data_IF_973171757274
#
_entry.id   IF_973171757274
#
_cell.length_a   1.000
_cell.length_b   1.000
_cell.length_c   1.000
_cell.angle_alpha   90.00
_cell.angle_beta   90.00
_cell.angle_gamma   90.00
#
_symmetry.space_group_name_H-M   'P 1'
#
loop_
_entity.id
_entity.type
_entity.pdbx_description
1 polymer ?
#
# COMPACT_ATOMS: atom_id res chain seq x y z
N UNK A 1 6.82 45.39 38.74
CA UNK A 1 7.50 44.18 38.06
C UNK A 1 7.08 42.75 37.45
N UNK A 2 6.92 43.05 36.57
CA UNK A 2 5.98 41.66 35.78
C UNK A 2 6.96 40.95 35.44
N UNK A 3 7.09 39.42 36.56
CA UNK A 3 7.97 38.35 35.83
C UNK A 3 7.10 37.41 34.93
N UNK A 4 7.58 37.39 33.69
CA UNK A 4 6.73 36.64 32.29
C UNK A 4 7.23 34.84 32.76
N UNK A 5 6.36 34.56 32.82
CA UNK A 5 6.54 32.62 33.00
C UNK A 5 5.77 32.31 31.38
N UNK A 6 6.50 32.06 30.51
CA UNK A 6 6.20 31.17 29.45
C UNK A 6 5.54 29.86 29.27
N UNK A 7 4.41 30.02 29.00
CA UNK A 7 3.20 28.79 28.96
C UNK A 7 3.30 28.21 27.92
N UNK A 8 4.38 27.31 27.55
CA UNK A 8 4.39 26.48 26.52
C UNK A 8 3.50 25.53 26.57
N UNK A 9 2.40 25.67 26.21
CA UNK A 9 1.18 24.32 25.74
C UNK A 9 0.92 24.22 24.28
N UNK A 10 0.55 23.14 24.12
CA UNK A 10 1.35 22.08 23.61
C UNK A 10 0.82 22.05 22.04
N UNK A 11 1.59 22.90 20.53
CA UNK A 11 1.67 22.82 19.58
C UNK A 11 1.08 21.96 18.82
N UNK A 12 0.18 20.58 19.12
CA UNK A 12 -0.64 19.82 18.71
C UNK A 12 -2.25 19.89 18.02
N UNK A 13 -2.31 20.75 18.37
CA UNK A 13 -4.24 21.06 17.68
C UNK A 13 -4.14 22.02 17.00
N UNK A 14 -2.88 22.03 15.96
CA UNK A 14 -2.92 23.15 14.61
C UNK A 14 -2.84 22.04 13.26
N UNK A 15 -2.57 21.10 13.69
CA UNK A 15 -2.79 20.53 12.41
C UNK A 15 -3.86 19.37 11.85
N UNK A 16 -4.75 19.37 12.85
CA UNK A 16 -6.32 18.93 12.54
C UNK A 16 -7.09 19.87 11.95
N UNK A 17 -6.59 21.58 12.04
CA UNK A 17 -7.16 22.64 11.44
C UNK A 17 -7.12 22.77 10.18
N UNK A 18 -5.74 22.26 9.60
CA UNK A 18 -5.35 23.38 8.59
C UNK A 18 -5.65 21.72 7.31
N UNK A 19 -6.07 20.76 7.79
CA UNK A 19 -6.75 19.83 6.16
C UNK A 19 -7.65 20.22 5.93
N UNK A 20 -8.60 21.21 6.31
CA UNK A 20 -10.27 22.10 5.88
C UNK A 20 -10.10 23.15 4.78
N UNK A 21 -8.87 23.39 4.52
CA UNK A 21 -8.63 24.07 3.02
C UNK A 21 -8.95 23.41 1.58
N UNK A 22 -9.66 22.79 1.49
CA UNK A 22 -10.06 21.94 0.35
C UNK A 22 -8.90 23.11 -0.62
N UNK A 23 -7.87 22.53 -1.20
CA UNK A 23 -6.91 22.13 -2.51
C UNK A 23 -8.04 22.11 -3.22
N UNK A 24 -8.50 22.98 -3.87
CA UNK A 24 -9.24 22.60 -5.42
C UNK A 24 -8.10 22.19 -6.14
N UNK A 25 -8.12 20.65 -5.78
CA UNK A 25 -7.23 20.15 -7.16
C UNK A 25 -7.61 20.39 -8.76
N UNK A 26 -7.00 20.73 -9.14
CA UNK A 26 -7.39 20.67 -10.69
C UNK A 26 -7.54 19.01 -10.64
N UNK A 27 -8.87 18.61 -10.83
CA UNK A 27 -9.14 17.04 -11.14
C UNK A 27 -8.82 16.86 -12.41
N UNK A 28 -7.66 15.57 -12.34
CA UNK A 28 -7.84 14.86 -13.69
C UNK A 28 -9.05 14.26 -13.97
N UNK A 29 -9.38 13.58 -15.68
CA UNK A 29 -9.90 12.87 -16.24
C UNK A 29 -10.07 11.74 -15.56
N UNK A 30 -8.95 11.02 -14.88
CA UNK A 30 -8.91 9.80 -13.99
C UNK A 30 -9.44 10.05 -12.76
N UNK A 31 -9.12 10.88 -12.39
CA UNK A 31 -9.92 11.12 -10.62
C UNK A 31 -11.48 11.86 -10.65
N UNK A 32 -12.09 12.20 -11.75
CA UNK A 32 -12.90 12.02 -12.29
C UNK A 32 -14.70 11.26 -12.53
N UNK A 33 -13.04 10.32 -13.20
CA UNK A 33 -13.66 8.85 -13.63
C UNK A 33 -13.96 8.26 -12.42
N UNK A 34 -12.82 8.06 -11.65
CA UNK A 34 -12.89 7.07 -10.14
C UNK A 34 -13.89 7.49 -9.24
N UNK A 35 -14.28 9.23 -9.57
CA UNK A 35 -14.99 9.73 -8.39
C UNK A 35 -16.67 8.92 -8.82
N UNK A 36 -16.53 8.56 -10.50
CA UNK A 36 -17.91 8.21 -10.50
C UNK A 36 -17.82 7.05 -10.49
N UNK A 37 -17.02 5.70 -10.52
CA UNK A 37 -17.02 4.31 -9.96
C UNK A 37 -17.23 4.58 -8.94
N UNK A 38 -16.49 4.93 -8.01
CA UNK A 38 -16.34 5.30 -6.53
C UNK A 38 -18.22 5.39 -6.53
N UNK A 39 -18.99 6.31 -6.13
CA UNK A 39 -20.33 6.61 -6.87
C UNK A 39 -20.87 5.32 -7.08
N UNK A 40 -20.89 4.98 -8.04
CA UNK A 40 -21.82 3.52 -8.25
C UNK A 40 -21.35 2.36 -7.86
N UNK A 41 -20.10 2.14 -7.60
CA UNK A 41 -19.58 1.42 -6.33
C UNK A 41 -21.01 1.45 -4.90
N UNK A 42 -21.18 2.78 -4.76
CA UNK A 42 -21.72 3.10 -3.59
C UNK A 42 -22.88 2.72 -3.19
N UNK A 43 -23.81 3.44 -4.41
CA UNK A 43 -24.95 2.91 -4.87
C UNK A 43 -25.52 1.69 -5.34
N UNK A 44 -24.92 0.47 -6.08
CA UNK A 44 -24.80 -0.56 -6.14
C UNK A 44 -24.77 -1.66 -5.08
N UNK A 45 -25.99 -2.53 -5.53
CA UNK A 45 -26.26 -3.55 -4.01
C UNK A 45 -25.87 -4.55 -4.48
N UNK A 46 -25.05 -5.73 -4.23
CA UNK A 46 -24.47 -7.16 -3.95
C UNK A 46 -23.17 -6.99 -4.31
N UNK A 47 -22.18 -8.04 -3.85
CA UNK A 47 -20.94 -7.95 -4.00
C UNK A 47 -20.39 -8.40 -5.50
N UNK A 48 -21.04 -8.95 -6.32
CA UNK A 48 -21.03 -9.55 -7.73
C UNK A 48 -21.13 -8.18 -8.43
N UNK A 49 -21.93 -7.61 -8.45
CA UNK A 49 -22.44 -6.29 -9.55
C UNK A 49 -21.12 -5.06 -9.03
N UNK A 50 -21.04 -5.32 -7.79
CA UNK A 50 -19.73 -4.65 -7.40
C UNK A 50 -18.35 -4.67 -7.68
N UNK A 51 -18.11 -5.94 -7.69
CA UNK A 51 -17.22 -6.70 -8.63
C UNK A 51 -16.99 -6.19 -9.88
N UNK A 52 -18.27 -6.62 -10.76
CA UNK A 52 -18.24 -6.16 -12.13
C UNK A 52 -17.76 -4.89 -12.36
N UNK A 53 -18.09 -3.62 -11.27
CA UNK A 53 -18.01 -2.50 -11.18
C UNK A 53 -16.74 -2.07 -11.52
N UNK A 54 -15.84 -2.90 -10.59
CA UNK A 54 -14.76 -2.36 -10.28
C UNK A 54 -13.37 -3.35 -11.20
N UNK A 55 -13.87 -4.21 -11.21
CA UNK A 55 -13.31 -4.82 -12.75
C UNK A 55 -13.59 -4.73 -14.29
N UNK A 56 -14.53 -4.15 -14.43
CA UNK A 56 -14.74 -3.54 -16.09
C UNK A 56 -13.67 -3.47 -16.62
N UNK A 57 -13.75 -3.77 -18.14
CA UNK A 57 -12.76 -3.29 -18.85
C UNK A 57 -12.75 -1.99 -19.41
N UNK A 58 -11.92 -0.85 -19.38
CA UNK A 58 -11.96 0.62 -19.80
C UNK A 58 -10.80 0.89 -20.74
N UNK A 59 -11.13 1.89 -21.93
CA UNK A 59 -10.55 2.15 -22.91
C UNK A 59 -9.30 3.18 -22.02
N UNK A 60 -8.33 3.16 -22.01
CA UNK A 60 -7.15 4.38 -21.10
C UNK A 60 -6.79 5.00 -22.42
N UNK A 61 -6.78 4.56 -23.66
CA UNK A 61 -6.31 5.66 -24.43
C UNK A 61 -7.54 7.01 -25.01
N UNK A 62 -8.98 6.32 -24.88
CA UNK A 62 -10.03 7.33 -25.21
C UNK A 62 -10.31 8.20 -23.58
N UNK A 63 -10.15 7.36 -22.28
CA UNK A 63 -9.67 8.31 -21.10
C UNK A 63 -8.83 9.26 -21.01
N UNK A 64 -7.69 9.13 -21.53
CA UNK A 64 -6.68 9.81 -21.66
C UNK A 64 -6.48 11.12 -22.88
N UNK A 65 -7.37 10.70 -24.30
CA UNK A 65 -7.91 11.94 -25.20
C UNK A 65 -9.25 13.01 -25.23
N UNK A 66 -9.88 12.71 -23.46
CA UNK A 66 -11.19 13.20 -22.89
C UNK A 66 -9.99 14.80 -22.38
N UNK A 67 -10.51 16.02 -22.92
CA UNK A 67 -10.61 16.94 -22.13
C UNK A 67 -11.61 17.79 -21.47
N UNK A 68 -12.82 17.10 -21.36
CA UNK A 68 -13.90 17.44 -20.36
C UNK A 68 -14.57 16.20 -20.42
N UNK A 69 -14.81 15.91 -18.88
CA UNK A 69 -15.34 14.50 -18.32
C UNK A 69 -16.79 14.80 -18.92
N UNK A 70 -17.57 15.44 -18.74
CA UNK A 70 -18.84 15.96 -19.34
C UNK A 70 -19.20 14.88 -20.84
N UNK A 71 -18.33 14.94 -21.29
CA UNK A 71 -18.27 14.49 -23.00
C UNK A 71 -17.92 12.89 -22.99
N UNK A 72 -17.86 12.44 -21.95
CA UNK A 72 -17.92 10.63 -21.81
C UNK A 72 -18.68 10.01 -22.29
N UNK A 73 -18.20 9.31 -23.53
CA UNK A 73 -19.40 8.49 -23.47
C UNK A 73 -18.82 6.97 -23.18
N UNK A 74 -20.07 6.12 -22.63
CA UNK A 74 -20.09 4.71 -21.81
C UNK A 74 -19.33 4.03 -22.94
N UNK A 75 -20.24 4.04 -24.26
CA UNK A 75 -19.91 2.95 -25.42
C UNK A 75 -18.35 2.98 -25.46
N UNK A 76 -17.48 4.09 -26.10
CA UNK A 76 -16.44 4.09 -26.18
C UNK A 76 -15.39 3.90 -25.23
N UNK A 77 -15.80 3.98 -24.16
CA UNK A 77 -15.23 3.56 -22.85
C UNK A 77 -14.67 1.96 -23.06
N UNK A 78 -15.97 1.39 -23.52
CA UNK A 78 -15.61 -0.05 -23.52
C UNK A 78 -15.61 -0.78 -24.73
N UNK A 79 -15.76 -0.63 -26.04
CA UNK A 79 -15.42 -0.66 -27.28
C UNK A 79 -14.29 -0.76 -27.49
N UNK A 80 -14.21 -2.50 -28.48
CA UNK A 80 -13.14 -2.89 -28.77
C UNK A 80 -12.33 -3.84 -27.27
N UNK A 81 -12.87 -3.63 -26.09
CA UNK A 81 -12.05 -4.31 -25.29
C UNK A 81 -12.92 -5.76 -24.68
N UNK A 82 -11.87 -6.73 -24.41
CA UNK A 82 -11.81 -8.27 -24.04
C UNK A 82 -12.19 -7.88 -22.61
N UNK A 83 -13.23 -8.82 -21.99
CA UNK A 83 -13.29 -9.24 -20.45
C UNK A 83 -12.50 -9.91 -20.12
N UNK A 84 -11.63 -11.41 -21.06
CA UNK A 84 -11.16 -12.35 -21.15
C UNK A 84 -9.99 -11.99 -21.43
N UNK A 85 -8.42 -11.84 -20.89
CA UNK A 85 -7.10 -12.18 -21.78
C UNK A 85 -6.77 -13.41 -22.32
N UNK A 86 -7.45 -14.21 -21.96
CA UNK A 86 -7.25 -15.70 -22.66
C UNK A 86 -7.64 -15.60 -24.23
N UNK A 87 -8.71 -15.12 -24.83
CA UNK A 87 -9.02 -14.59 -25.93
C UNK A 87 -8.12 -13.64 -26.95
N UNK A 88 -7.40 -13.26 -26.21
CA UNK A 88 -6.41 -12.35 -26.15
C UNK A 88 -4.83 -13.23 -27.15
N UNK A 89 -5.01 -14.59 -26.34
CA UNK A 89 -3.80 -15.36 -26.54
C UNK A 89 -3.94 -16.11 -27.63
N UNK A 90 -5.06 -16.53 -28.07
CA UNK A 90 -5.67 -17.27 -29.09
C UNK A 90 -5.84 -16.28 -30.14
N UNK A 91 -5.53 -14.98 -30.19
CA UNK A 91 -6.01 -14.51 -31.74
C UNK A 91 -5.20 -14.53 -32.54
N UNK A 92 -5.43 -14.75 -33.84
CA UNK A 92 -4.14 -14.89 -34.92
C UNK A 92 -3.90 -13.11 -35.06
N UNK A 93 -4.55 -12.59 -35.24
CA UNK A 93 -4.55 -11.12 -35.60
C UNK A 93 -3.99 -9.74 -34.86
N UNK A 94 -2.94 -9.35 -35.27
CA UNK A 94 -2.16 -8.55 -34.47
C UNK A 94 -3.10 -7.39 -34.20
N UNK A 95 -4.06 -6.99 -34.80
CA UNK A 95 -4.95 -5.49 -34.65
C UNK A 95 -5.80 -5.68 -33.25
N UNK A 96 -6.05 -7.17 -32.78
CA UNK A 96 -6.74 -7.57 -31.51
C UNK A 96 -6.00 -7.40 -30.58
N UNK A 97 -4.58 -7.54 -30.36
CA UNK A 97 -3.17 -7.67 -29.75
C UNK A 97 -3.27 -6.02 -29.59
N UNK A 98 -3.15 -4.86 -30.44
CA UNK A 98 -2.92 -3.63 -30.28
C UNK A 98 -4.27 -2.95 -29.63
N UNK A 99 -5.52 -3.28 -29.98
CA UNK A 99 -7.10 -2.74 -29.04
C UNK A 99 -7.27 -3.46 -27.61
N UNK A 100 -5.86 -4.14 -27.33
CA UNK A 100 -6.08 -4.83 -25.67
C UNK A 100 -5.51 -3.74 -25.10
N UNK A 101 -3.98 -3.18 -25.91
CA UNK A 101 -2.91 -3.04 -25.20
C UNK A 101 -3.48 -1.46 -24.48
N UNK A 102 -4.54 -1.11 -24.76
CA UNK A 102 -5.10 0.13 -23.87
C UNK A 102 -6.04 -0.05 -22.74
N UNK A 103 -6.29 -1.61 -22.82
CA UNK A 103 -7.32 -2.25 -21.89
C UNK A 103 -6.80 -1.97 -20.24
N UNK A 104 -7.20 -0.75 -19.75
CA UNK A 104 -7.29 -1.09 -17.90
C UNK A 104 -8.35 -1.31 -17.39
N UNK A 105 -9.11 -1.61 -16.16
CA UNK A 105 -9.88 -1.00 -15.09
C UNK A 105 -10.03 -0.38 -13.93
N UNK A 106 -10.77 0.26 -13.58
CA UNK A 106 -11.03 1.10 -12.39
C UNK A 106 -10.02 0.74 -11.16
N UNK A 107 -10.07 -0.71 -10.75
CA UNK A 107 -8.85 -1.09 -9.68
C UNK A 107 -7.50 -0.95 -10.10
N UNK A 108 -7.15 -0.79 -11.57
CA UNK A 108 -5.64 -1.12 -11.91
C UNK A 108 -5.72 0.14 -11.74
N UNK A 109 -6.30 1.12 -12.35
CA UNK A 109 -5.97 2.75 -12.41
C UNK A 109 -6.36 3.17 -11.24
N UNK A 110 -7.10 2.87 -9.83
CA UNK A 110 -6.76 3.10 -8.42
C UNK A 110 -5.32 2.87 -7.82
N UNK A 111 -4.62 1.61 -8.07
CA UNK A 111 -3.38 1.34 -7.66
C UNK A 111 -2.42 1.79 -8.34
N UNK A 112 -2.66 2.45 -9.97
CA UNK A 112 -1.71 3.10 -10.13
C UNK A 112 -1.73 4.94 -10.23
N UNK A 113 -2.73 5.03 -9.71
CA UNK A 113 -2.66 6.75 -9.11
C UNK A 113 -2.79 6.60 -7.73
N UNK A 114 -2.32 5.70 -6.87
CA UNK A 114 -2.08 5.88 -5.79
C UNK A 114 -3.29 6.07 -5.08
N UNK A 115 -4.10 5.73 -5.26
CA UNK A 115 -5.68 5.96 -4.53
C UNK A 115 -5.81 4.85 -3.30
N UNK A 116 -4.87 4.75 -2.04
CA UNK A 116 -4.77 3.76 -1.19
C UNK A 116 -6.56 3.40 -0.59
N UNK A 117 -7.14 4.23 -0.32
CA UNK A 117 -8.44 4.23 0.56
C UNK A 117 -9.29 3.55 -0.51
N UNK A 118 -9.23 4.41 -2.08
CA UNK A 118 -10.23 3.66 -3.07
C UNK A 118 -9.90 1.92 -3.37
N UNK A 119 -8.33 2.02 -3.15
CA UNK A 119 -8.12 0.22 -3.49
C UNK A 119 -8.74 -0.60 -2.45
N UNK A 120 -8.44 0.06 -1.31
CA UNK A 120 -8.81 -0.45 0.14
C UNK A 120 -10.14 -1.22 0.02
N UNK A 121 -10.87 -0.06 -0.84
CA UNK A 121 -12.74 -0.04 -0.56
C UNK A 121 -13.05 -1.14 -1.85
N UNK A 122 -12.73 -1.17 -3.01
CA UNK A 122 -12.58 -1.82 -4.28
C UNK A 122 -12.15 -3.22 -4.12
N UNK A 123 -10.74 -3.56 -3.20
CA UNK A 123 -10.65 -4.80 -3.03
C UNK A 123 -11.71 -5.41 -1.94
N UNK A 124 -12.59 -4.89 -1.24
CA UNK A 124 -13.47 -5.03 -0.32
C UNK A 124 -14.68 -6.75 -0.93
N UNK A 125 -14.32 -6.44 -2.43
CA UNK A 125 -15.08 -6.92 -2.93
C UNK A 125 -14.72 -8.16 -4.24
N UNK A 126 -13.48 -7.86 -4.44
CA UNK A 126 -12.56 -8.50 -5.07
C UNK A 126 -11.99 -9.84 -4.22
N UNK A 127 -12.29 -11.13 -4.76
CA UNK A 127 -12.27 -12.44 -3.78
C UNK A 127 -10.67 -12.72 -4.27
N UNK A 128 -10.44 -12.90 -5.63
CA UNK A 128 -9.15 -13.35 -6.08
C UNK A 128 -8.70 -11.86 -7.20
N UNK A 129 -7.62 -11.83 -6.26
CA UNK A 129 -6.81 -10.57 -6.95
C UNK A 129 -5.77 -10.55 -7.70
N UNK A 130 -5.35 -12.13 -8.24
CA UNK A 130 -4.83 -12.36 -9.70
C UNK A 130 -5.32 -13.53 -10.55
N UNK A 131 -7.14 -12.58 -10.76
CA UNK A 131 -7.52 -13.34 -11.79
C UNK A 131 -7.87 -12.67 -12.93
N UNK A 132 -7.67 -13.01 -13.90
CA UNK A 132 -7.75 -12.07 -15.38
C UNK A 132 -8.43 -11.09 -15.43
N UNK A 133 -9.34 -11.20 -14.76
CA UNK A 133 -10.41 -9.66 -15.14
C UNK A 133 -9.27 -8.48 -13.80
N UNK A 134 -8.23 -8.55 -12.87
CA UNK A 134 -7.66 -7.91 -12.77
C UNK A 134 -6.57 -7.10 -13.52
N UNK A 135 -6.25 -7.77 -14.72
CA UNK A 135 -5.22 -8.04 -15.25
C UNK A 135 -5.43 -6.17 -16.01
N UNK A 136 -4.83 -5.83 -16.67
CA UNK A 136 -4.20 -4.42 -17.24
C UNK A 136 -3.01 -4.52 -18.36
N UNK A 137 -3.17 -3.73 -18.85
CA UNK A 137 -1.94 -3.57 -19.98
C UNK A 137 -0.76 -2.71 -19.60
N UNK A 138 -0.02 -3.23 -18.97
CA UNK A 138 1.45 -2.77 -18.79
C UNK A 138 2.21 -2.56 -20.40
N UNK A 139 3.93 -2.33 -19.69
CA UNK A 139 5.00 -1.84 -21.01
C UNK A 139 4.87 -3.10 -21.29
N UNK A 140 4.41 -3.75 -22.47
CA UNK A 140 4.54 -4.35 -23.62
C UNK A 140 3.73 -6.20 -22.83
N UNK A 141 3.19 -6.13 -21.70
CA UNK A 141 2.48 -7.48 -21.23
C UNK A 141 1.43 -6.75 -20.46
N UNK A 142 0.54 -7.77 -20.28
CA UNK A 142 -0.24 -7.34 -19.17
C UNK A 142 0.10 -7.59 -17.86
N UNK A 143 0.00 -6.61 -17.12
CA UNK A 143 0.15 -6.09 -15.43
C UNK A 143 -0.89 -7.17 -14.93
N UNK A 144 -0.37 -7.55 -13.30
CA UNK A 144 -1.05 -7.86 -12.68
C UNK A 144 -1.12 -6.45 -11.52
N UNK A 145 -1.90 -6.45 -10.71
CA UNK A 145 -2.44 -5.18 -9.72
C UNK A 145 -0.73 -5.23 -8.83
N UNK A 146 0.05 -6.54 -8.88
CA UNK A 146 1.29 -6.65 -7.93
C UNK A 146 2.37 -6.28 -9.26
N UNK A 147 2.34 -5.86 -10.18
CA UNK A 147 3.11 -4.67 -10.94
C UNK A 147 3.06 -3.73 -11.34
N UNK A 148 1.43 -3.82 -11.32
CA UNK A 148 1.49 -2.35 -11.11
C UNK A 148 1.25 -1.06 -10.16
N UNK A 149 1.36 -1.97 -9.02
CA UNK A 149 2.03 -1.76 -7.34
C UNK A 149 3.26 -1.51 -7.46
N UNK A 150 4.02 -2.10 -8.19
CA UNK A 150 5.29 -1.93 -7.72
C UNK A 150 6.21 -0.99 -9.26
N UNK A 151 5.28 -0.39 -9.74
CA UNK A 151 6.02 0.24 -11.13
C UNK A 151 5.56 1.98 -10.86
N UNK A 152 6.02 2.58 -10.72
CA UNK A 152 5.80 4.31 -9.38
C UNK A 152 5.83 4.70 -11.04
N UNK A 153 6.15 4.44 -12.14
CA UNK A 153 5.78 4.98 -13.45
C UNK A 153 5.20 4.81 -14.24
N UNK A 154 4.17 3.72 -13.89
CA UNK A 154 2.76 3.15 -14.61
C UNK A 154 1.28 3.95 -13.82
N UNK A 155 0.76 4.51 -14.51
CA UNK A 155 0.69 4.65 -16.58
C UNK A 155 1.24 5.96 -16.44
N UNK A 156 2.68 6.14 -17.06
CA UNK A 156 3.07 7.51 -17.05
C UNK A 156 2.29 8.52 -16.30
N UNK A 157 2.35 8.32 -14.95
CA UNK A 157 1.87 9.53 -13.68
C UNK A 157 2.28 10.97 -13.49
N UNK A 158 1.63 11.86 -14.14
CA UNK A 158 2.33 13.05 -14.41
C UNK A 158 2.26 14.06 -12.96
N UNK A 159 1.89 13.03 -11.68
CA UNK A 159 1.66 13.50 -10.38
C UNK A 159 1.97 12.73 -9.85
N UNK A 160 2.74 13.08 -8.51
CA UNK A 160 3.25 12.71 -8.13
C UNK A 160 2.23 11.61 -7.01
N UNK A 161 3.32 10.69 -6.97
CA UNK A 161 2.19 9.51 -5.92
C UNK A 161 3.14 9.98 -4.53
N UNK A 162 2.12 9.67 -3.42
CA UNK A 162 3.10 9.53 -2.09
C UNK A 162 3.74 7.84 -1.83
N UNK A 163 5.17 7.66 -1.02
CA UNK A 163 5.66 7.37 -0.55
C UNK A 163 4.43 5.78 0.12
N UNK A 164 4.24 6.67 1.27
CA UNK A 164 3.24 5.80 1.91
C UNK A 164 1.62 5.37 1.35
N UNK A 165 1.00 6.29 0.31
CA UNK A 165 -0.51 5.45 -0.48
C UNK A 165 0.44 4.14 -1.27
N UNK A 166 1.26 4.44 -1.79
CA UNK A 166 2.29 3.51 -2.64
C UNK A 166 2.42 1.55 -1.41
N UNK A 167 3.04 1.90 -0.47
CA UNK A 167 3.14 1.05 0.30
C UNK A 167 1.93 0.30 1.00
N UNK A 168 0.78 1.21 1.17
CA UNK A 168 -0.35 0.94 1.71
C UNK A 168 -1.33 0.02 0.90
N UNK A 169 -1.02 0.56 -0.72
CA UNK A 169 -1.49 -0.95 -1.54
C UNK A 169 -0.90 -2.10 -1.58
N UNK A 170 1.20 -1.83 -1.50
CA UNK A 170 1.19 -2.81 -1.62
C UNK A 170 0.59 -3.89 -0.30
N UNK A 171 1.02 -3.80 0.31
CA UNK A 171 0.73 -4.11 1.91
C UNK A 171 -1.24 -4.57 1.58
N UNK A 172 -2.08 -3.81 1.37
CA UNK A 172 -3.58 -4.43 1.17
C UNK A 172 -4.04 -5.09 -0.08
N UNK A 173 -2.97 -5.46 -1.10
CA UNK A 173 -3.00 -6.68 -2.35
C UNK A 173 -2.61 -7.73 -1.56
N UNK A 174 -1.02 -7.83 -0.64
CA UNK A 174 -0.58 -8.83 -0.03
C UNK A 174 -1.68 -9.15 0.94
N UNK A 175 -2.34 -8.79 2.08
CA UNK A 175 -3.60 -9.24 2.54
C UNK A 175 -4.68 -9.93 1.86
N UNK A 176 -5.18 -9.26 0.45
CA UNK A 176 -5.57 -10.09 -0.64
C UNK A 176 -5.10 -11.36 -0.91
N UNK A 177 -3.84 -11.76 -0.57
CA UNK A 177 -3.44 -13.02 -1.65
C UNK A 177 -2.88 -12.37 -2.83
N UNK A 178 -2.32 -11.14 -3.04
CA UNK A 178 -1.67 -11.24 -4.86
C UNK A 178 -0.25 -11.90 -4.62
N UNK A 179 -0.56 -12.42 -5.85
CA UNK A 179 0.78 -13.27 -6.29
C UNK A 179 2.37 -12.24 -6.88
N UNK A 180 3.12 -11.97 -5.63
CA UNK A 180 4.68 -10.93 -6.71
C UNK A 180 5.13 -11.77 -7.25
N UNK A 181 5.03 -13.19 -7.47
CA UNK A 181 5.57 -14.24 -8.51
C UNK A 181 4.89 -14.09 -9.83
N UNK A 182 3.53 -14.29 -9.79
CA UNK A 182 2.24 -14.33 -11.34
C UNK A 182 3.36 -13.53 -12.31
N UNK A 183 3.74 -14.30 -13.39
CA UNK A 183 4.03 -13.94 -14.68
C UNK A 183 2.90 -14.23 -15.47
N UNK A 184 2.12 -13.19 -15.84
CA UNK A 184 0.96 -13.33 -16.81
C UNK A 184 1.40 -13.67 -18.15
N UNK A 185 0.97 -14.59 -18.57
CA UNK A 185 1.23 -15.12 -19.80
C UNK A 185 1.40 -14.43 -21.43
N UNK A 186 2.07 -14.08 -22.23
CA UNK A 186 2.22 -13.60 -23.50
C UNK A 186 2.80 -13.94 -24.12
N UNK A 187 2.83 -13.62 -25.49
CA UNK A 187 4.22 -14.08 -26.69
C UNK A 187 5.39 -13.88 -26.44
N UNK A 188 5.09 -12.17 -26.19
CA UNK A 188 6.88 -11.15 -26.38
C UNK A 188 7.46 -11.01 -24.69
N UNK A 189 6.38 -10.48 -24.10
CA UNK A 189 6.95 -10.48 -22.56
C UNK A 189 6.27 -10.98 -21.67
N UNK A 190 7.53 -11.69 -20.63
CA UNK A 190 7.22 -12.25 -19.11
C UNK A 190 8.11 -12.01 -17.98
N UNK A 191 7.18 -10.75 -17.30
CA UNK A 191 8.44 -10.69 -16.47
C UNK A 191 7.74 -10.34 -15.23
N UNK A 192 8.30 -10.91 -13.42
CA UNK A 192 7.45 -10.68 -12.46
C UNK A 192 7.30 -9.65 -12.19
N UNK A 193 6.70 -8.96 -11.08
CA UNK A 193 6.00 -7.86 -10.43
C UNK A 193 7.34 -7.08 -10.19
N UNK A 194 8.14 -8.54 -9.39
CA UNK A 194 9.47 -7.23 -9.11
C UNK A 194 10.72 -6.94 -10.07
N UNK A 195 9.78 -7.10 -11.04
CA UNK A 195 11.01 -6.52 -12.66
C UNK A 195 10.01 -5.71 -13.51
N UNK A 196 9.03 -5.19 -12.69
CA UNK A 196 8.47 -4.22 -13.23
C UNK A 196 8.86 -2.82 -13.21
N UNK A 197 8.59 -1.93 -13.82
CA UNK A 197 9.01 -0.12 -13.79
C UNK A 197 10.52 0.21 -13.27
N UNK A 198 10.97 -1.69 -14.13
CA UNK A 198 12.94 -1.25 -14.35
C UNK A 198 13.66 -1.52 -15.52
N UNK A 199 13.84 -0.56 -16.73
CA UNK A 199 14.28 -1.10 -18.09
C UNK A 199 15.88 -1.85 -16.59
N UNK A 200 16.36 -2.83 -17.45
CA UNK A 200 17.07 -3.78 -16.94
C UNK A 200 18.70 -2.48 -16.71
N UNK A 201 19.06 -2.57 -15.36
CA UNK A 201 20.08 -1.31 -15.09
C UNK A 201 20.43 -0.17 -15.25
N UNK A 202 18.86 0.65 -14.93
CA UNK A 202 18.85 2.23 -14.29
C UNK A 202 19.00 2.28 -12.68
N UNK A 203 19.07 3.24 -12.16
CA UNK A 203 19.40 3.63 -10.95
C UNK A 203 18.11 3.60 -10.62
N UNK A 204 17.86 2.48 -9.34
CA UNK A 204 16.59 2.50 -8.60
C UNK A 204 16.33 3.37 -7.52
N UNK A 205 15.23 4.34 -8.16
CA UNK A 205 14.71 5.54 -7.54
C UNK A 205 14.39 5.18 -5.90
N UNK A 206 14.83 5.59 -5.23
CA UNK A 206 14.79 5.15 -3.77
C UNK A 206 13.41 4.57 -3.26
N UNK A 207 12.19 5.44 -3.86
CA UNK A 207 10.76 4.70 -3.73
C UNK A 207 10.67 3.11 -4.31
N UNK A 208 11.00 3.16 -5.45
CA UNK A 208 11.54 1.55 -5.80
C UNK A 208 11.91 0.68 -5.32
N UNK A 209 13.13 0.96 -4.36
CA UNK A 209 14.04 0.37 -3.59
C UNK A 209 12.59 -0.45 -2.32
N UNK A 210 11.97 0.86 -1.68
CA UNK A 210 10.96 0.70 -0.56
C UNK A 210 9.79 -0.41 -1.48
N UNK A 211 9.61 -0.29 -2.30
CA UNK A 211 8.69 -1.02 -2.95
C UNK A 211 8.47 -2.45 -3.14
N UNK A 212 9.48 -2.50 -3.69
CA UNK A 212 10.63 -3.99 -3.79
C UNK A 212 10.88 -4.76 -2.13
N UNK A 213 11.10 -3.94 -1.77
CA UNK A 213 11.50 -4.50 -0.63
C UNK A 213 10.50 -4.77 0.45
N UNK A 214 9.24 -4.19 0.41
CA UNK A 214 7.78 -4.45 0.92
C UNK A 214 7.38 -5.49 0.11
N UNK A 215 7.53 -5.62 -1.24
CA UNK A 215 7.36 -7.13 -2.01
C UNK A 215 7.78 -8.33 -1.55
N UNK A 216 9.02 -8.16 -1.37
CA UNK A 216 9.80 -9.49 -0.74
C UNK A 216 9.43 -9.36 0.48
N UNK A 217 9.24 -8.83 1.50
CA UNK A 217 8.64 -8.98 3.04
C UNK A 217 7.38 -9.92 2.49
N UNK A 218 6.37 -10.19 1.50
CA UNK A 218 5.49 -10.66 1.31
C UNK A 218 5.68 -12.12 0.27
N UNK A 219 6.57 -12.45 0.11
CA UNK A 219 6.87 -13.47 -0.63
C UNK A 219 7.64 -13.55 -1.83
N UNK A 220 7.81 -12.05 -2.37
CA UNK A 220 8.14 -11.84 -3.57
C UNK A 220 9.35 -12.60 -3.85
N UNK A 221 9.75 -13.05 -5.17
CA UNK A 221 11.43 -14.13 -5.34
C UNK A 221 12.02 -13.21 -5.75
N UNK A 222 13.28 -12.73 -4.99
CA UNK A 222 14.21 -11.97 -5.70
C UNK A 222 14.76 -12.40 -6.61
N UNK A 223 14.96 -13.73 -7.15
CA UNK A 223 15.71 -14.48 -8.34
C UNK A 223 14.80 -14.76 -9.60
N UNK A 224 13.69 -14.59 -9.46
CA UNK A 224 13.07 -14.64 -10.42
C UNK A 224 12.73 -13.83 -11.91
N UNK A 225 13.32 -14.30 -12.88
CA UNK A 225 13.30 -13.92 -13.71
C UNK A 225 12.42 -13.79 -14.99
N UNK A 226 12.18 -12.72 -15.45
CA UNK A 226 11.74 -12.49 -16.76
C UNK A 226 11.92 -12.84 -18.23
N UNK A 227 12.06 -12.46 -19.01
CA UNK A 227 12.15 -12.26 -20.48
C UNK A 227 13.13 -11.41 -21.01
N UNK A 228 12.93 -10.61 -20.14
CA UNK A 228 13.88 -8.89 -20.36
C UNK A 228 14.38 -8.43 -19.50
N UNK A 229 14.02 -8.89 -17.90
CA UNK A 229 14.15 -8.44 -16.87
C UNK A 229 14.77 -9.20 -15.78
N UNK A 230 15.49 -8.89 -15.07
CA UNK A 230 15.86 -9.75 -13.66
C UNK A 230 14.94 -9.13 -12.57
N UNK A 231 14.23 -10.29 -11.40
CA UNK A 231 13.90 -9.65 -10.21
C UNK A 231 14.77 -8.65 -9.26
N UNK A 232 15.57 -8.86 -8.59
CA UNK A 232 16.49 -7.63 -7.77
C UNK A 232 17.68 -9.11 -7.07
N UNK A 233 18.72 -7.90 -7.02
CA UNK A 233 19.86 -8.38 -6.52
C UNK A 233 19.84 -8.45 -5.37
N UNK A 234 19.60 -8.88 -4.45
CA UNK A 234 20.17 -8.86 -2.64
C UNK A 234 21.20 -7.77 -2.32
N UNK A 235 22.28 -8.39 -2.93
CA UNK A 235 23.44 -8.33 -2.11
C UNK A 235 24.17 -7.44 -3.52
N UNK A 236 24.77 -6.41 -4.30
CA UNK A 236 25.24 -5.92 -4.93
C UNK A 236 26.76 -4.94 -4.23
N UNK A 237 27.67 -5.91 -4.36
CA UNK A 237 28.80 -4.83 -3.68
C UNK A 237 29.99 -4.10 -4.89
N UNK A 238 29.27 -4.39 -5.79
CA UNK A 238 29.56 -3.60 -7.20
C UNK A 238 28.88 -2.35 -8.36
N UNK A 239 28.61 -1.86 -7.30
CA UNK A 239 27.21 -0.43 -7.94
C UNK A 239 28.19 0.44 -7.93
N UNK A 240 28.42 1.10 -8.94
CA UNK A 240 28.75 2.69 -9.19
C UNK A 240 27.90 3.59 -8.43
N UNK A 241 26.61 3.31 -8.37
CA UNK A 241 25.56 4.07 -7.46
C UNK A 241 25.66 3.35 -6.09
N UNK A 242 26.26 4.91 -5.43
CA UNK A 242 26.23 4.58 -3.73
C UNK A 242 24.73 4.24 -2.96
N UNK A 243 24.89 3.91 -2.12
CA UNK A 243 24.37 3.58 -0.49
C UNK A 243 23.12 2.91 -0.34
N UNK A 244 21.94 2.32 -1.14
CA UNK A 244 20.95 1.33 -0.62
C UNK A 244 20.85 0.19 -1.12
N UNK A 245 21.54 -0.34 -0.50
CA UNK A 245 21.49 -2.01 0.07
C UNK A 245 20.32 -2.61 -0.06
N UNK A 246 19.58 -2.77 -1.07
CA UNK A 246 18.01 -3.24 -0.59
C UNK A 246 17.66 -4.03 0.72
N UNK A 247 18.55 -4.86 1.04
CA UNK A 247 18.38 -5.75 2.11
C UNK A 247 18.65 -4.97 3.29
N UNK A 248 18.71 -3.91 3.40
CA UNK A 248 19.21 -2.90 4.64
C UNK A 248 17.93 -2.13 4.71
N UNK A 249 17.05 -1.62 3.59
CA UNK A 249 16.11 -1.73 3.76
C UNK A 249 14.63 -2.37 3.99
N UNK A 250 14.82 -3.46 3.64
CA UNK A 250 13.85 -4.69 3.87
C UNK A 250 14.28 -5.06 5.17
N UNK A 251 15.23 -5.01 5.83
CA UNK A 251 15.35 -5.42 7.05
C UNK A 251 14.77 -4.43 8.11
N UNK A 252 14.92 -2.94 8.17
CA UNK A 252 13.81 -1.79 8.46
C UNK A 252 12.72 -2.02 8.34
N UNK A 253 11.65 -2.11 7.41
CA UNK A 253 10.78 -2.79 7.22
C UNK A 253 10.37 -3.62 7.79
N UNK A 254 10.69 -4.51 7.68
CA UNK A 254 10.58 -5.97 8.83
C UNK A 254 10.38 -5.48 9.72
N UNK A 255 11.32 -5.28 10.75
CA UNK A 255 11.41 -5.12 12.06
C UNK A 255 10.46 -3.91 12.23
N UNK A 256 10.02 -2.76 11.27
CA UNK A 256 8.86 -2.04 11.81
C UNK A 256 7.54 -2.76 11.45
N UNK A 257 6.98 -3.66 10.55
CA UNK A 257 6.18 -4.27 10.63
C UNK A 257 5.85 -5.52 11.68
N UNK A 258 7.22 -5.96 12.10
CA UNK A 258 6.98 -6.92 13.34
C UNK A 258 6.52 -5.91 14.65
N UNK A 259 6.76 -5.26 14.79
CA UNK A 259 6.69 -3.90 16.04
C UNK A 259 5.39 -3.14 15.69
N UNK A 260 4.79 -3.54 14.69
CA UNK A 260 3.28 -2.94 14.36
C UNK A 260 2.29 -4.55 14.79
N UNK A 261 3.07 -5.56 14.65
CA UNK A 261 1.92 -7.08 14.79
C UNK A 261 1.63 -7.03 13.33
N UNK A 262 2.12 -6.91 12.21
CA UNK A 262 1.72 -6.52 11.47
C UNK A 262 2.53 -7.87 10.41
N UNK A 263 1.29 -8.80 9.39
CA UNK A 263 1.90 -10.25 8.77
C UNK A 263 2.76 -9.64 7.55
N UNK A 264 3.90 -10.39 7.67
CA UNK A 264 5.34 -10.59 6.68
C UNK A 264 5.38 -12.43 6.46
N UNK A 265 5.65 -12.57 5.27
CA UNK A 265 5.75 -14.10 4.92
C UNK A 265 7.20 -14.06 4.01
N UNK A 266 8.39 -13.39 4.35
CA UNK A 266 9.53 -13.06 3.20
C UNK A 266 9.92 -14.84 2.89
N UNK A 267 10.31 -15.20 1.87
CA UNK A 267 10.77 -16.08 1.45
C UNK A 267 12.22 -16.69 2.15
N UNK A 268 12.27 -18.03 2.47
CA UNK A 268 13.57 -18.62 3.37
C UNK A 268 14.91 -17.40 3.37
N UNK A 269 15.19 -17.56 1.74
CA UNK A 269 16.32 -16.77 1.59
C UNK A 269 16.33 -15.43 1.44
N UNK A 270 15.26 -14.72 1.68
CA UNK A 270 14.99 -13.40 1.83
C UNK A 270 15.46 -13.30 3.49
N UNK A 271 14.79 -14.30 4.10
CA UNK A 271 14.88 -14.34 5.82
C UNK A 271 16.83 -14.72 6.36
N UNK A 272 17.22 -15.15 5.22
CA UNK A 272 18.79 -15.44 5.54
C UNK A 272 19.59 -14.08 4.81
N UNK A 273 19.24 -13.47 4.39
CA UNK A 273 19.84 -12.02 4.33
C UNK A 273 19.43 -11.20 5.27
N UNK A 274 18.09 -11.54 5.14
CA UNK A 274 18.15 -10.16 6.63
C UNK A 274 18.62 -10.77 8.10
N UNK A 275 18.77 -12.09 8.23
CA UNK A 275 19.56 -12.41 9.23
C UNK A 275 21.05 -11.74 9.17
N UNK A 276 22.06 -12.43 7.98
CA UNK A 276 23.02 -11.95 7.75
C UNK A 276 23.42 -10.30 8.30
N UNK A 277 22.32 -9.08 7.25
CA UNK A 277 22.22 -7.91 7.83
C UNK A 277 22.33 -7.67 8.93
N UNK A 278 21.46 -8.00 9.81
CA UNK A 278 21.04 -7.99 11.43
C UNK A 278 22.66 -8.07 11.67
N UNK A 279 23.10 -9.29 11.73
CA UNK A 279 24.43 -9.66 12.06
C UNK A 279 25.32 -8.71 11.55
N UNK A 280 25.48 -7.93 10.71
CA UNK A 280 26.64 -6.75 10.30
C UNK A 280 25.90 -5.98 10.95
N UNK A 281 24.99 -5.38 11.38
CA UNK A 281 24.24 -4.46 12.25
C UNK A 281 24.75 -4.46 13.67
N UNK A 282 25.39 -6.04 14.23
CA UNK A 282 25.12 -6.02 15.25
C UNK A 282 24.09 -6.71 16.40
N UNK A 283 23.19 -7.40 15.85
CA UNK A 283 22.13 -7.62 17.04
C UNK A 283 22.08 -9.26 16.09
N UNK A 284 21.12 -9.97 17.09
CA UNK A 284 20.39 -11.21 16.30
C UNK A 284 19.20 -10.84 16.15
N UNK A 285 18.86 -11.38 14.91
CA UNK A 285 17.61 -10.78 14.94
C UNK A 285 15.98 -11.38 15.31
N UNK A 286 16.53 -12.99 15.75
CA UNK A 286 15.05 -14.15 16.01
C UNK A 286 15.01 -13.17 17.53
N UNK A 287 15.97 -12.93 18.45
CA UNK A 287 15.70 -12.10 19.67
C UNK A 287 15.41 -11.19 19.74
N UNK A 288 15.58 -9.96 18.48
CA UNK A 288 14.93 -8.77 18.38
C UNK A 288 13.70 -8.83 17.94
N UNK A 289 12.91 -9.77 17.12
CA UNK A 289 11.48 -10.17 16.39
C UNK A 289 10.93 -10.29 17.66
N UNK A 290 11.44 -11.88 18.63
CA UNK A 290 10.78 -11.85 19.78
C UNK A 290 10.36 -10.73 20.99
N UNK A 291 11.40 -9.37 20.85
CA UNK A 291 11.26 -8.24 21.65
C UNK A 291 10.32 -7.50 21.06
N UNK A 292 10.05 -7.71 20.01
CA UNK A 292 9.13 -6.63 19.10
C UNK A 292 7.94 -7.03 19.03
N UNK A 293 7.57 -8.22 18.88
CA UNK A 293 6.83 -9.04 18.91
C UNK A 293 5.99 -9.05 20.27
N UNK A 294 6.63 -9.23 21.54
CA UNK A 294 6.15 -8.79 23.17
C UNK A 294 4.96 -7.73 23.25
N UNK A 295 6.29 -6.55 22.72
CA UNK A 295 5.77 -5.32 22.40
C UNK A 295 4.57 -4.88 21.95
N UNK A 296 4.68 -5.73 20.90
CA UNK A 296 3.51 -5.11 19.98
C UNK A 296 2.31 -6.13 20.48
N UNK A 297 1.94 -6.88 21.30
CA UNK A 297 1.20 -7.46 22.04
C UNK A 297 0.94 -6.87 23.15
N UNK A 298 1.51 -6.17 24.50
CA UNK A 298 1.29 -5.16 25.01
C UNK A 298 0.50 -4.26 24.99
N UNK A 299 1.32 -3.51 23.56
CA UNK A 299 0.73 -2.13 23.30
C UNK A 299 -1.16 -2.22 22.59
N UNK A 300 -1.20 -3.43 22.02
CA UNK A 300 -2.30 -4.13 21.89
C UNK A 300 -3.50 -3.92 23.17
N UNK A 301 -2.95 -4.93 24.11
CA UNK A 301 -3.67 -4.95 25.47
C UNK A 301 -3.28 -3.49 25.90
N UNK A 302 -2.73 -2.27 26.06
CA UNK A 302 -3.09 -0.89 26.18
C UNK A 302 -4.02 0.10 25.72
N UNK A 303 -3.86 -0.53 24.33
CA UNK A 303 -5.05 0.05 23.27
C UNK A 303 -6.71 -0.80 23.88
N UNK A 304 -6.85 -1.42 24.06
CA UNK A 304 -7.98 -2.07 24.57
C UNK A 304 -8.44 -2.23 25.62
N UNK A 305 -7.35 -2.01 26.43
CA UNK A 305 -7.53 -1.14 27.84
C UNK A 305 -7.99 0.06 27.86
N UNK A 306 -7.71 1.16 26.89
CA UNK A 306 -7.80 2.47 26.79
C UNK A 306 -9.04 2.62 26.43
N UNK A 307 -9.74 1.95 25.38
CA UNK A 307 -10.55 1.83 24.56
C UNK A 307 -11.77 1.65 25.76
N UNK A 308 -11.79 0.60 26.48
CA UNK A 308 -12.57 -0.14 27.66
C UNK A 308 -12.70 1.20 28.85
N UNK A 309 -11.78 2.13 29.12
CA UNK A 309 -11.77 3.01 29.73
C UNK A 309 -12.53 4.21 29.14
N UNK A 310 -12.41 4.29 28.02
CA UNK A 310 -13.52 5.92 27.34
C UNK A 310 -14.82 5.46 27.10
N UNK A 311 -14.85 4.07 27.02
CA UNK A 311 -16.35 3.53 27.09
C UNK A 311 -17.02 3.47 28.15
N UNK A 312 -16.34 3.63 29.37
CA UNK A 312 -16.83 3.57 30.54
C UNK A 312 -16.90 4.75 31.20
N UNK A 313 -16.00 5.81 30.82
CA UNK A 313 -15.68 7.23 31.23
C UNK A 313 -17.32 8.41 30.51
N UNK A 314 -17.29 8.04 29.31
CA UNK A 314 -18.68 7.90 28.60
C UNK A 314 -19.68 7.64 29.51
N UNK A 315 -19.98 6.49 30.00
CA UNK A 315 -21.60 6.08 30.19
C UNK A 315 -21.50 6.51 31.90
N UNK A 316 -20.33 6.93 32.33
CA UNK A 316 -20.33 7.02 33.99
C UNK A 316 -20.77 8.87 33.75
N UNK A 317 -20.25 9.27 32.50
CA UNK A 317 -20.49 10.73 32.49
C UNK A 317 -22.74 11.33 32.19
N UNK A 318 -22.76 10.14 31.64
CA UNK A 318 -24.71 10.58 31.60
C UNK A 318 -25.30 10.11 32.56
N UNK A 319 -24.43 9.50 33.69
CA UNK A 319 -24.94 9.20 34.94
C UNK A 319 -25.88 10.44 36.03
N UNK A 320 -24.98 11.96 35.97
CA UNK A 320 -24.52 12.50 36.58
C UNK A 320 -24.78 12.60 38.09
N UNK A 321 -24.49 11.43 39.08
CA UNK A 321 -24.37 11.23 40.13
C UNK A 321 -22.94 11.96 40.62
N UNK A 322 -22.86 12.36 41.69
CA UNK A 322 -21.55 12.49 42.59
C UNK A 322 -20.66 11.70 42.75
N UNK A 323 -21.59 10.32 42.89
CA UNK A 323 -20.76 8.70 42.25
C UNK A 323 -19.70 8.71 41.60
N UNK A 324 -20.69 8.98 40.78
CA UNK A 324 -20.28 8.70 38.74
C UNK A 324 -19.34 10.11 38.57
N UNK A 325 -19.07 11.26 39.06
CA UNK A 325 -18.21 11.98 38.71
C UNK A 325 -16.65 11.48 39.26
N UNK A 326 -16.94 11.43 40.70
CA UNK A 326 -15.99 10.62 41.11
C UNK A 326 -15.21 9.62 40.55
N UNK A 327 -15.45 8.35 39.87
CA UNK A 327 -15.42 7.32 39.46
C UNK A 327 -14.71 7.80 38.12
N UNK A 328 -15.17 8.76 37.26
CA UNK A 328 -14.91 9.14 35.79
C UNK A 328 -13.57 9.81 36.54
N UNK A 329 -12.76 10.75 37.71
CA UNK A 329 -12.01 11.34 37.70
C UNK A 329 -10.93 10.13 38.14
N UNK A 330 -11.10 9.13 38.66
CA UNK A 330 -10.36 7.65 38.94
C UNK A 330 -10.08 7.46 37.12
N UNK A 331 -11.01 6.86 36.62
CA UNK A 331 -10.37 6.36 35.37
C UNK A 331 -9.85 7.43 34.59
N UNK A 332 -9.87 8.24 34.58
CA UNK A 332 -9.19 9.43 34.03
C UNK A 332 -7.70 9.58 34.54
N UNK A 333 -7.23 9.55 35.51
CA UNK A 333 -5.95 9.10 36.44
C UNK A 333 -5.69 7.84 35.95
N UNK A 334 -6.00 6.63 35.70
CA UNK A 334 -6.08 5.46 35.01
C UNK A 334 -5.52 5.66 33.73
N UNK A 335 -6.17 6.04 33.27
CA UNK A 335 -6.10 6.60 31.57
C UNK A 335 -4.93 6.95 31.59
N UNK A 336 -4.38 8.46 32.21
CA UNK A 336 -3.07 8.95 32.02
C UNK A 336 -2.13 8.05 32.51
N UNK A 337 -1.91 7.12 33.49
CA UNK A 337 -0.99 6.23 33.62
C UNK A 337 -0.76 5.21 32.76
N UNK A 338 -1.64 4.78 32.15
CA UNK A 338 -1.87 3.72 30.92
C UNK A 338 -0.94 4.36 29.45
N UNK A 339 -1.59 6.03 29.33
CA UNK A 339 -1.03 6.43 27.95
C UNK A 339 0.57 6.81 28.62
N UNK A 340 1.27 6.90 29.96
CA UNK A 340 2.77 6.96 30.07
C UNK A 340 3.18 5.84 29.97
N UNK A 341 3.03 4.49 30.46
CA UNK A 341 3.53 3.11 29.99
C UNK A 341 3.18 3.38 28.66
N UNK A 342 2.51 3.07 28.14
CA UNK A 342 2.36 3.13 26.48
C UNK A 342 3.50 4.02 25.84
N UNK A 343 3.63 5.44 26.00
CA UNK A 343 4.70 6.32 25.64
C UNK A 343 6.04 5.50 26.09
N UNK A 344 6.72 4.65 26.99
CA UNK A 344 7.47 4.01 27.10
C UNK A 344 7.93 2.86 26.20
N UNK A 345 6.35 2.32 26.61
CA UNK A 345 7.09 1.09 25.69
C UNK A 345 7.38 1.88 23.79
N UNK A 346 6.46 2.58 23.10
CA UNK A 346 6.83 2.93 22.13
C UNK A 346 8.16 3.54 21.92
N UNK A 347 8.93 4.35 23.05
CA UNK A 347 10.27 4.76 23.43
C UNK A 347 11.45 3.74 23.30
N UNK A 348 11.33 2.12 23.90
CA UNK A 348 11.37 1.33 23.83
C UNK A 348 12.00 0.90 22.16
N UNK A 349 10.31 0.47 21.65
CA UNK A 349 10.50 -0.15 20.73
C UNK A 349 11.04 0.62 19.77
N UNK A 350 11.65 2.11 19.41
CA UNK A 350 11.92 2.99 18.70
C UNK A 350 13.69 2.77 18.58
N UNK A 351 14.33 2.19 20.01
CA UNK A 351 15.26 1.78 20.23
C UNK A 351 15.87 0.78 19.87
N UNK A 352 14.98 -0.58 19.78
CA UNK A 352 15.38 -1.22 19.24
C UNK A 352 15.06 -1.81 17.35
N UNK A 353 14.34 -0.56 16.94
CA UNK A 353 13.99 -0.12 15.60
C UNK A 353 15.33 0.41 14.97
N UNK A 354 16.73 1.17 15.79
CA UNK A 354 17.67 1.44 14.94
C UNK A 354 18.59 0.38 14.65
N UNK A 355 19.07 0.39 13.33
CA UNK A 355 19.76 -0.53 13.07
C UNK A 355 21.19 1.15 13.01
N UNK A 356 21.73 0.29 13.29
CA UNK A 356 23.40 1.17 13.40
C UNK A 356 23.79 1.29 12.53
#
# INVERSE_FOLDING_TARGET
>A
MLKKTLLIKPFFFLFSILSIFHQAKSSSIYDQYLDLVENEFDRTEGQQNKYLIVTRPINNEYLAYLTNFKDLDEKKLTEGLSKDLKEIKDCPIPTFFFENTEKTTPISMAVSLGKASLVQKFLSVIDDVNSDHCLAWGYRQPYTLAHMALDPQYPLAKAFVSKEDRLAIVDALAQKKADFNLIAKTHDYRNPPLAAGEASGRELREISSFLRARALLHGADPELCGSSFFGVILKYKFSPYKNMEITKVCLKQYLEKISLGEFVSPLPKVLAHLKQAANEAGFDLEERVAQLKTFSLEREKFNARRQEIEVKITNLRSQRTKRAKRKVLHLQNVKQELEQALTKLERTTLRLLRTN
#
